data_IF_365536296558
#
_entry.id   IF_365536296558
#
_cell.length_a   1.000
_cell.length_b   1.000
_cell.length_c   1.000
_cell.angle_alpha   90.00
_cell.angle_beta   90.00
_cell.angle_gamma   90.00
#
_symmetry.space_group_name_H-M   'P 1'
#
loop_
_entity.id
_entity.type
_entity.pdbx_description
1 polymer ?
#
# COMPACT_ATOMS: atom_id res chain seq x y z
N UNK A 1 11.62 -2.47 11.60
CA UNK A 1 10.24 -2.99 11.08
C UNK A 1 10.68 -2.84 9.39
N UNK A 2 10.06 -3.63 8.81
CA UNK A 2 10.41 -3.56 7.41
C UNK A 2 9.10 -2.82 6.50
N UNK A 3 8.88 -2.11 5.17
CA UNK A 3 8.32 -1.55 4.20
C UNK A 3 7.04 -1.99 4.45
N UNK A 4 6.63 -3.27 4.20
CA UNK A 4 5.12 -3.92 4.35
C UNK A 4 4.78 -3.31 5.84
N UNK A 5 5.57 -3.83 6.93
CA UNK A 5 5.26 -3.55 8.21
C UNK A 5 4.90 -2.23 8.34
N UNK A 6 5.34 -1.47 7.70
CA UNK A 6 4.91 -0.12 8.08
C UNK A 6 3.88 0.40 7.18
N UNK A 7 3.78 -0.19 6.18
CA UNK A 7 2.28 -0.05 5.19
C UNK A 7 1.16 -0.33 6.10
N UNK A 8 1.02 -1.74 6.20
CA UNK A 8 -0.08 -2.14 7.32
C UNK A 8 -0.38 -1.43 8.43
N UNK A 9 0.69 -1.04 8.95
CA UNK A 9 0.42 -0.20 10.27
C UNK A 9 0.17 0.96 10.01
N UNK A 10 0.59 2.10 9.03
CA UNK A 10 -0.19 2.98 8.51
C UNK A 10 -1.61 2.86 7.68
N UNK A 11 -1.83 1.79 7.28
CA UNK A 11 -3.16 1.74 7.04
C UNK A 11 -4.15 1.46 8.39
N UNK A 12 -3.74 1.00 9.29
CA UNK A 12 -4.44 1.15 10.59
C UNK A 12 -4.83 2.44 11.10
N UNK A 13 -4.08 3.27 10.68
CA UNK A 13 -4.21 5.19 11.47
C UNK A 13 -5.42 5.32 9.95
N UNK A 14 -6.67 6.22 11.33
CA UNK A 14 -7.53 6.60 9.96
C UNK A 14 -7.39 8.27 9.42
N UNK A 15 -5.50 8.68 9.59
CA UNK A 15 -5.21 10.24 8.97
C UNK A 15 -3.98 10.06 8.69
N UNK A 16 -3.62 8.63 8.51
CA UNK A 16 -2.04 8.18 7.48
C UNK A 16 -2.84 8.76 6.41
N UNK A 17 -1.48 8.82 5.67
CA UNK A 17 -1.17 9.71 4.36
C UNK A 17 -0.08 8.64 3.35
N UNK A 18 0.07 8.88 2.07
CA UNK A 18 0.86 8.11 1.36
C UNK A 18 2.04 9.09 1.64
N UNK A 19 2.14 10.66 2.41
CA UNK A 19 3.50 11.16 2.49
C UNK A 19 3.27 11.02 3.85
N UNK A 20 2.53 10.62 5.21
CA UNK A 20 3.29 9.73 6.11
C UNK A 20 4.16 8.60 6.22
N UNK A 21 3.24 7.64 5.47
CA UNK A 21 4.03 6.28 5.14
C UNK A 21 4.98 6.74 4.71
N UNK A 22 5.86 7.29 3.56
CA UNK A 22 7.05 7.77 3.07
C UNK A 22 8.02 8.64 3.93
N UNK A 23 7.57 9.33 4.95
CA UNK A 23 8.18 9.67 5.48
C UNK A 23 8.74 8.80 6.88
N UNK A 24 7.99 8.05 7.48
CA UNK A 24 8.03 6.82 7.78
C UNK A 24 9.27 5.81 7.41
N UNK A 25 9.09 5.38 6.21
CA UNK A 25 9.80 4.71 5.57
C UNK A 25 11.36 5.45 5.58
N UNK A 26 11.23 6.48 5.08
CA UNK A 26 13.11 7.23 5.38
C UNK A 26 13.35 7.78 6.74
N UNK A 27 12.52 7.86 7.83
CA UNK A 27 13.16 7.81 9.26
C UNK A 27 13.75 6.34 9.69
N UNK A 28 13.17 5.27 8.95
CA UNK A 28 13.47 3.74 9.34
C UNK A 28 14.57 3.08 9.02
N UNK A 29 14.86 3.17 7.18
CA UNK A 29 15.60 3.45 6.61
C UNK A 29 16.67 4.12 6.04
N UNK A 30 16.23 5.46 5.65
CA UNK A 30 17.28 6.24 5.14
C UNK A 30 18.77 5.92 5.55
N UNK A 31 19.87 6.05 5.01
CA UNK A 31 21.13 5.73 5.71
C UNK A 31 21.25 4.89 6.68
N UNK A 32 20.24 3.86 7.20
CA UNK A 32 20.29 2.91 7.99
C UNK A 32 20.39 1.39 7.23
N UNK A 33 19.61 1.66 6.13
CA UNK A 33 19.70 0.56 5.06
C UNK A 33 20.28 0.56 3.67
N UNK A 34 20.93 0.02 2.94
CA UNK A 34 22.28 0.53 2.09
C UNK A 34 21.34 0.37 0.55
N UNK A 35 20.28 -0.61 0.93
CA UNK A 35 19.38 -1.21 -0.39
C UNK A 35 18.18 0.08 -0.64
N UNK A 36 17.93 0.65 0.55
CA UNK A 36 17.23 2.24 0.63
C UNK A 36 17.86 3.39 0.15
N UNK A 37 16.99 3.97 -0.90
CA UNK A 37 18.15 5.37 -1.46
C UNK A 37 16.97 5.98 -1.82
N UNK A 38 17.31 7.55 -1.90
CA UNK A 38 16.84 8.78 -2.44
C UNK A 38 16.78 8.49 -4.19
N UNK A 39 15.26 8.74 -4.39
CA UNK A 39 15.53 8.24 -6.01
C UNK A 39 15.89 9.53 -7.06
N UNK A 40 16.73 9.06 -8.41
CA UNK A 40 17.33 9.68 -9.03
C UNK A 40 16.56 10.58 -9.91
N UNK A 41 16.71 11.98 -9.96
CA UNK A 41 15.39 12.64 -10.66
C UNK A 41 15.99 12.77 -12.15
N UNK A 42 14.84 12.42 -13.22
CA UNK A 42 15.49 12.24 -14.39
C UNK A 42 14.58 12.66 -15.79
N UNK A 43 14.33 13.67 -16.37
CA UNK A 43 13.86 14.33 -17.24
C UNK A 43 13.29 13.36 -17.99
N UNK A 44 11.60 13.36 -17.63
CA UNK A 44 10.70 12.51 -18.59
C UNK A 44 10.22 11.97 -17.95
N UNK A 45 10.72 10.89 -16.60
CA UNK A 45 10.30 9.71 -15.90
C UNK A 45 9.06 10.27 -14.98
N UNK A 46 8.59 9.73 -14.70
CA UNK A 46 6.96 9.63 -13.83
C UNK A 46 7.58 10.11 -12.31
N UNK A 47 7.58 10.71 -11.51
CA UNK A 47 7.84 10.83 -10.15
C UNK A 47 7.63 9.49 -9.29
N UNK A 48 8.54 9.64 -8.24
CA UNK A 48 8.88 8.81 -7.78
C UNK A 48 9.61 9.14 -6.30
N UNK A 49 9.32 8.24 -4.99
CA UNK A 49 9.39 8.98 -3.77
C UNK A 49 10.59 7.85 -3.14
N UNK A 50 10.79 6.96 -3.29
CA UNK A 50 12.13 6.08 -3.22
C UNK A 50 12.73 5.10 -3.89
N UNK A 51 13.95 4.96 -3.80
CA UNK A 51 14.12 3.49 -5.25
C UNK A 51 14.88 2.07 -3.75
N UNK A 52 14.54 1.17 -4.32
CA UNK A 52 15.43 -0.17 -4.00
C UNK A 52 16.22 -0.78 -4.65
N UNK A 53 17.36 -1.01 -4.35
CA UNK A 53 18.63 -1.64 -4.80
C UNK A 53 18.23 -2.94 -4.44
N UNK A 54 17.72 -3.49 -6.06
CA UNK A 54 17.50 -5.14 -6.09
C UNK A 54 18.83 -5.85 -6.93
N UNK A 55 18.46 -6.60 -6.80
CA UNK A 55 19.96 -7.91 -7.31
C UNK A 55 20.21 -7.52 -8.97
N UNK A 56 18.85 -7.24 -9.66
CA UNK A 56 18.69 -7.38 -11.12
C UNK A 56 18.99 -5.54 -11.55
N UNK A 57 19.20 -4.82 -10.11
CA UNK A 57 19.44 -3.06 -10.66
C UNK A 57 18.10 -2.35 -9.40
N UNK A 58 18.25 -1.36 -9.56
CA UNK A 58 17.62 0.09 -8.94
C UNK A 58 16.48 0.17 -9.63
N UNK A 59 15.04 0.11 -8.39
CA UNK A 59 13.66 0.52 -8.92
C UNK A 59 13.67 1.41 -7.95
N UNK A 60 13.00 2.43 -9.17
CA UNK A 60 12.10 3.68 -8.39
C UNK A 60 10.63 3.87 -8.24
N UNK A 61 10.28 3.62 -7.16
CA UNK A 61 8.79 3.38 -5.97
C UNK A 61 7.96 4.56 -6.08
N UNK A 62 6.93 4.52 -6.82
CA UNK A 62 5.91 5.66 -6.45
C UNK A 62 4.90 5.05 -5.34
N UNK A 63 4.79 5.77 -4.36
CA UNK A 63 3.90 5.51 -2.85
C UNK A 63 2.34 5.98 -3.34
N UNK A 64 2.45 6.51 -4.26
CA UNK A 64 0.36 7.21 -4.37
C UNK A 64 -0.11 6.17 -4.18
N UNK A 65 -1.14 6.09 -3.76
CA UNK A 65 -2.35 5.28 -3.33
C UNK A 65 -2.36 3.85 -2.94
N UNK A 66 -0.32 3.52 -2.54
CA UNK A 66 -0.63 2.34 -1.60
C UNK A 66 -1.13 2.66 -0.38
N UNK A 67 -1.50 3.42 0.48
CA UNK A 67 -2.36 2.96 1.76
C UNK A 67 -3.85 2.45 0.88
N UNK A 68 -4.55 3.42 -0.09
CA UNK A 68 -5.94 2.51 -0.41
C UNK A 68 -5.87 1.51 -1.36
N UNK A 69 -4.88 1.06 -2.19
CA UNK A 69 -5.01 0.25 -2.40
C UNK A 69 -4.39 -0.88 -1.45
N UNK A 70 -3.83 -0.94 -0.16
CA UNK A 70 -3.53 -2.08 0.54
C UNK A 70 -4.95 -1.90 1.85
N UNK A 71 -5.62 -1.23 1.47
CA UNK A 71 -6.88 -1.04 2.76
C UNK A 71 -8.14 -1.52 1.78
N UNK A 72 -8.42 -1.70 0.45
CA UNK A 72 -8.72 -2.55 -0.36
C UNK A 72 -10.36 -1.90 -0.27
N UNK A 73 -10.85 -0.56 0.35
CA UNK A 73 -11.93 0.09 0.79
C UNK A 73 -12.79 -0.45 -0.26
N UNK A 74 -13.92 -1.27 0.95
CA UNK A 74 -15.34 -1.64 0.00
C UNK A 74 -16.36 -1.41 0.24
N UNK A 75 -17.04 -0.72 -0.80
CA UNK A 75 -18.70 -0.14 -0.12
C UNK A 75 -19.28 -1.28 1.04
N UNK A 76 -19.37 -1.21 1.98
CA UNK A 76 -19.96 -2.38 2.98
C UNK A 76 -21.64 -2.50 2.38
N UNK A 77 -22.12 -1.06 2.60
CA UNK A 77 -23.78 -1.35 2.05
C UNK A 77 -23.99 -2.33 0.85
N UNK A 78 -22.96 -2.58 -0.35
CA UNK A 78 -23.21 -2.61 -1.26
C UNK A 78 -22.52 -4.65 -0.90
N UNK A 79 -21.95 -4.61 -0.06
CA UNK A 79 -20.56 -6.42 0.23
C UNK A 79 -22.19 -6.85 0.79
N UNK A 80 -23.08 -6.30 1.88
CA UNK A 80 -24.40 -6.30 2.39
C UNK A 80 -25.29 -7.64 1.57
N UNK A 81 -25.37 -6.50 0.40
CA UNK A 81 -25.98 -7.04 -0.30
C UNK A 81 -25.95 -8.16 -1.46
N UNK A 82 -24.57 -8.21 -1.75
CA UNK A 82 -23.88 -9.46 -2.67
C UNK A 82 -24.02 -10.59 -1.51
N UNK A 83 -23.59 -10.33 -0.02
CA UNK A 83 -23.30 -11.78 0.98
C UNK A 83 -25.23 -11.83 1.26
N UNK A 84 -26.18 -10.94 0.27
CA UNK A 84 -27.55 -11.71 0.35
C UNK A 84 -28.05 -12.06 -0.97
N UNK A 85 -27.56 -11.83 -2.09
CA UNK A 85 -27.76 -12.27 -3.36
C UNK A 85 -27.96 -13.98 -3.07
N UNK A 86 -29.72 -13.47 -4.37
CA UNK A 86 -30.36 -15.00 -5.00
C UNK A 86 -28.95 -15.79 -6.06
N UNK A 87 -28.16 -15.20 -6.26
CA UNK A 87 -27.20 -15.73 -7.20
C UNK A 87 -26.18 -16.58 -6.24
N UNK A 88 -26.33 -17.95 -5.88
CA UNK A 88 -25.65 -18.31 -5.04
C UNK A 88 -23.84 -18.29 -4.97
N UNK A 89 -22.95 -18.20 -6.60
CA UNK A 89 -21.94 -17.89 -6.89
C UNK A 89 -21.50 -16.43 -5.99
N UNK A 90 -22.66 -15.53 -6.19
CA UNK A 90 -22.46 -14.12 -5.75
C UNK A 90 -21.85 -14.59 -4.10
N UNK A 91 -23.16 -14.87 -3.74
CA UNK A 91 -22.69 -14.89 -1.94
C UNK A 91 -21.76 -15.48 -1.70
N UNK A 92 -21.42 -16.63 -2.24
CA UNK A 92 -19.74 -17.37 -2.03
C UNK A 92 -18.66 -16.65 -2.07
N UNK A 93 -18.41 -16.05 -2.97
CA UNK A 93 -17.53 -14.90 -2.86
C UNK A 93 -17.56 -13.65 -2.19
N UNK A 94 -18.13 -13.54 -1.65
CA UNK A 94 -18.61 -12.56 -0.18
C UNK A 94 -19.60 -13.27 0.80
N UNK A 95 -18.54 -14.01 1.36
CA UNK A 95 -19.34 -14.65 2.76
C UNK A 95 -19.34 -13.67 3.56
N UNK A 96 -20.39 -13.38 4.78
CA UNK A 96 -20.76 -12.88 5.98
C UNK A 96 -19.04 -12.99 7.00
N UNK A 97 -18.79 -11.98 7.10
CA UNK A 97 -17.25 -11.68 8.74
C UNK A 97 -17.92 -12.60 9.10
N UNK A 98 -16.98 -13.75 9.37
CA UNK A 98 -17.36 -15.00 11.01
C UNK A 98 -16.37 -13.68 12.01
N UNK A 99 -17.46 -13.42 12.67
CA UNK A 99 -16.30 -12.92 13.92
C UNK A 99 -15.37 -13.80 14.95
#
# INVERSE_FOLDING_TARGET
MGIFSILEEECMFPKATDVSFKNKLYDQHLGKCNAFQKPKPAKGKAEAHFSLVHYAGTVDYNVTGWLDKNKDPLNESVVQLYQKSSVKLLATLYPPVVE
#
